data_IF_568984760931
#
_entry.id   IF_568984760931
#
_cell.length_a   1.000
_cell.length_b   1.000
_cell.length_c   1.000
_cell.angle_alpha   90.00
_cell.angle_beta   90.00
_cell.angle_gamma   90.00
#
_symmetry.space_group_name_H-M   'P 1'
#
loop_
_entity.id
_entity.type
_entity.pdbx_description
1 polymer ?
#
# COMPACT_ATOMS: atom_id res chain seq x y z
N UNK A 1 -0.45 -28.04 22.94
CA UNK A 1 -0.55 -26.54 22.14
C UNK A 1 0.23 -26.01 21.14
N UNK A 2 -0.69 -26.00 19.76
CA UNK A 2 0.09 -26.02 18.51
C UNK A 2 0.44 -24.24 18.49
N UNK A 3 1.16 -23.61 19.32
CA UNK A 3 1.86 -22.49 18.94
C UNK A 3 2.03 -22.07 17.25
N UNK A 4 1.41 -21.32 16.50
CA UNK A 4 1.28 -21.70 15.01
C UNK A 4 1.71 -19.97 14.52
N UNK A 5 3.22 -19.90 14.47
CA UNK A 5 3.83 -18.88 13.56
C UNK A 5 3.06 -17.98 12.84
N UNK A 6 1.96 -18.49 12.17
CA UNK A 6 1.58 -17.91 11.50
C UNK A 6 -0.14 -17.66 11.40
N UNK A 7 -0.82 -17.63 13.15
CA UNK A 7 -2.03 -17.18 12.82
C UNK A 7 -2.58 -15.85 13.63
N UNK A 8 -0.71 -15.44 14.54
CA UNK A 8 -0.39 -14.34 15.42
C UNK A 8 -0.27 -13.33 14.13
N UNK A 9 0.74 -13.46 13.38
CA UNK A 9 1.19 -12.76 12.32
C UNK A 9 -0.05 -12.57 11.40
N UNK A 10 -0.75 -13.24 10.94
CA UNK A 10 -2.22 -13.04 9.79
C UNK A 10 -2.70 -12.32 10.71
N UNK A 11 -3.01 -12.25 12.47
CA UNK A 11 -4.01 -11.40 12.97
C UNK A 11 -3.43 -10.20 13.31
N UNK A 12 -2.27 -9.86 13.25
CA UNK A 12 -1.51 -8.69 13.13
C UNK A 12 -1.95 -7.88 12.30
N UNK A 13 -1.27 -8.31 10.83
CA UNK A 13 -1.64 -7.73 9.43
C UNK A 13 -2.71 -7.24 9.34
N UNK A 14 -3.72 -8.55 9.37
CA UNK A 14 -4.87 -8.15 9.34
C UNK A 14 -5.66 -6.78 9.52
N UNK A 15 -5.71 -6.41 11.26
CA UNK A 15 -6.21 -5.30 11.72
C UNK A 15 -5.71 -4.50 11.47
N UNK A 16 -4.18 -4.17 11.19
CA UNK A 16 -3.80 -2.74 10.66
C UNK A 16 -4.24 -2.62 9.11
N UNK A 17 -4.47 -3.74 8.20
CA UNK A 17 -4.83 -3.78 7.49
C UNK A 17 -6.48 -2.80 7.50
N UNK A 18 -7.53 -3.39 8.23
CA UNK A 18 -8.78 -2.84 8.62
C UNK A 18 -8.79 -1.48 9.12
N UNK A 19 -8.00 -1.04 10.06
CA UNK A 19 -7.64 0.31 10.63
C UNK A 19 -7.23 1.27 9.85
N UNK A 20 -5.92 0.69 8.33
CA UNK A 20 -5.77 1.31 7.19
C UNK A 20 -7.11 2.05 6.08
N UNK A 21 -7.79 0.72 6.17
CA UNK A 21 -9.16 0.79 5.32
C UNK A 21 -10.19 1.88 6.03
N UNK A 22 -10.02 2.12 7.33
CA UNK A 22 -10.98 2.79 7.90
C UNK A 22 -10.09 4.45 7.96
N UNK A 23 -9.37 4.54 8.15
CA UNK A 23 -8.39 5.97 7.89
C UNK A 23 -8.71 6.19 6.18
N UNK A 24 -8.32 5.21 5.99
CA UNK A 24 -8.66 5.72 4.58
C UNK A 24 -9.83 5.96 3.56
N UNK A 25 -10.80 5.71 4.50
CA UNK A 25 -12.46 6.20 3.69
C UNK A 25 -12.38 7.37 4.91
N UNK A 26 -12.12 7.46 5.82
CA UNK A 26 -12.02 8.87 6.85
C UNK A 26 -11.08 10.02 6.00
N UNK A 27 -10.33 9.82 5.05
CA UNK A 27 -9.55 10.51 3.94
C UNK A 27 -8.07 10.75 5.16
N UNK A 28 -8.01 10.20 6.30
CA UNK A 28 -6.79 10.46 6.50
C UNK A 28 -6.42 9.27 6.49
N UNK A 29 -5.57 10.04 4.82
CA UNK A 29 -4.67 9.40 4.02
C UNK A 29 -3.28 9.32 4.62
N UNK A 30 -1.98 10.43 5.67
CA UNK A 30 -1.67 9.69 6.56
C UNK A 30 -1.32 8.62 7.07
N UNK A 31 -2.23 8.81 8.21
CA UNK A 31 -2.49 7.46 8.93
C UNK A 31 -2.35 6.85 8.11
N UNK A 32 -3.20 5.93 6.88
CA UNK A 32 -3.46 5.10 6.38
C UNK A 32 -2.17 4.55 5.25
N UNK A 33 -1.58 5.35 5.44
CA UNK A 33 -0.10 5.71 4.76
C UNK A 33 0.74 4.94 5.77
N UNK A 34 0.96 5.70 7.34
CA UNK A 34 1.81 5.31 8.20
C UNK A 34 1.35 3.39 8.46
N UNK A 35 0.45 2.82 8.90
CA UNK A 35 0.06 1.56 9.10
C UNK A 35 0.10 0.78 7.85
N UNK A 36 0.14 0.93 6.41
CA UNK A 36 0.38 0.34 5.34
C UNK A 36 1.49 -0.28 4.64
N UNK A 37 2.54 1.50 5.18
CA UNK A 37 3.85 1.31 4.66
C UNK A 37 4.42 -0.07 5.42
N UNK A 38 4.67 -0.24 6.57
CA UNK A 38 5.61 -1.10 7.59
C UNK A 38 5.21 -2.96 6.44
N UNK A 39 3.64 -2.82 6.06
CA UNK A 39 3.16 -4.51 5.21
C UNK A 39 3.58 -4.50 4.32
N UNK A 40 3.96 -3.83 3.40
CA UNK A 40 3.98 -3.44 2.08
C UNK A 40 4.96 -5.16 1.90
N UNK A 41 5.97 -5.55 3.09
CA UNK A 41 7.18 -6.76 2.84
C UNK A 41 6.49 -7.69 3.63
N UNK A 42 5.28 -7.74 4.80
CA UNK A 42 5.17 -8.87 5.36
C UNK A 42 4.45 -9.55 4.77
N UNK A 43 2.90 -9.06 3.47
CA UNK A 43 2.15 -9.79 2.54
C UNK A 43 2.62 -10.46 2.39
N UNK A 44 3.83 -10.68 1.58
CA UNK A 44 4.23 -12.60 1.00
C UNK A 44 4.53 -13.57 2.15
N UNK A 45 4.57 -13.12 3.56
CA UNK A 45 3.98 -14.25 4.26
C UNK A 45 2.97 -14.51 4.93
N UNK A 46 1.81 -13.65 4.34
CA UNK A 46 0.23 -14.08 5.05
C UNK A 46 -0.30 -14.42 3.85
N UNK A 47 0.36 -14.48 2.65
CA UNK A 47 -0.35 -15.90 1.66
C UNK A 47 -1.47 -14.19 1.18
N UNK A 48 -2.40 -14.87 -0.08
CA UNK A 48 -2.90 -14.39 -1.06
C UNK A 48 -2.34 -13.95 -2.51
N UNK A 49 -3.54 -13.86 -3.04
CA UNK A 49 -3.06 -14.02 -4.75
C UNK A 49 -2.40 -13.03 -4.83
N UNK A 50 -1.57 -12.92 -6.17
CA UNK A 50 -1.04 -11.82 -6.98
C UNK A 50 -2.10 -10.98 -6.96
N UNK A 51 -3.25 -11.04 -7.81
CA UNK A 51 -4.69 -9.99 -7.72
C UNK A 51 -4.57 -8.81 -6.02
N UNK A 52 -4.96 -9.75 -4.88
CA UNK A 52 -4.81 -9.19 -3.90
C UNK A 52 -4.01 -8.04 -3.16
N UNK A 53 -2.76 -8.89 -3.38
CA UNK A 53 -1.39 -8.00 -3.28
C UNK A 53 -1.41 -7.29 -4.08
N UNK A 54 -1.74 -6.89 -5.48
CA UNK A 54 -1.43 -5.80 -5.76
C UNK A 54 -2.62 -4.46 -5.74
N UNK A 55 -3.73 -5.02 -5.51
CA UNK A 55 -5.00 -3.85 -4.37
C UNK A 55 -4.16 -3.32 -3.50
N UNK A 56 -3.62 -4.17 -2.65
CA UNK A 56 -2.76 -3.33 -1.51
C UNK A 56 -1.64 -2.44 -1.76
N UNK A 57 -0.83 -3.00 -2.94
CA UNK A 57 -0.05 -1.58 -3.35
C UNK A 57 -0.18 -0.78 -3.88
N UNK A 58 -1.56 -0.49 -4.39
CA UNK A 58 -2.50 0.80 -5.11
C UNK A 58 -3.34 1.07 -4.25
N UNK A 59 -3.56 0.85 -3.03
CA UNK A 59 -3.89 1.52 -1.87
C UNK A 59 -2.85 2.21 -0.98
N UNK A 60 -1.76 1.47 -1.01
CA UNK A 60 -0.25 2.46 -0.23
C UNK A 60 0.08 3.38 -1.02
N UNK A 61 -0.27 3.01 -2.68
CA UNK A 61 0.33 3.85 -3.74
C UNK A 61 -0.34 5.40 -3.44
N UNK A 62 -2.08 4.94 -3.21
CA UNK A 62 -2.83 6.25 -3.78
C UNK A 62 -3.16 6.47 -2.47
N UNK A 63 -3.23 6.39 -1.10
CA UNK A 63 -2.67 6.86 0.12
C UNK A 63 -1.72 7.88 0.62
N UNK A 64 -0.53 7.26 -0.26
CA UNK A 64 0.53 7.70 -0.16
C UNK A 64 0.88 9.36 -1.13
N UNK A 65 -0.11 8.98 -2.07
CA UNK A 65 -0.35 10.01 -3.52
C UNK A 65 -1.56 11.41 -2.23
N UNK A 66 -2.29 11.17 -1.51
CA UNK A 66 -3.15 11.89 -1.13
C UNK A 66 -2.60 11.53 -0.08
N UNK A 67 -1.75 11.99 0.77
CA UNK A 67 -1.34 12.06 2.21
C UNK A 67 -1.07 13.82 2.25
N UNK A 68 -0.87 14.14 2.92
CA UNK A 68 -0.61 16.34 2.94
C UNK A 68 0.79 16.10 3.12
N UNK A 69 1.70 15.23 3.43
CA UNK A 69 3.10 14.54 4.25
C UNK A 69 3.91 14.84 3.01
N UNK A 70 5.10 15.17 2.57
CA UNK A 70 6.05 15.84 1.70
C UNK A 70 6.71 14.15 1.61
N UNK A 71 7.47 14.04 2.87
CA UNK A 71 7.66 12.06 2.63
C UNK A 71 6.75 10.91 1.94
N UNK A 72 5.38 11.23 2.27
CA UNK A 72 4.46 10.59 2.06
C UNK A 72 4.45 10.21 0.05
N UNK A 73 4.36 11.62 -0.05
CA UNK A 73 4.35 11.94 -1.20
C UNK A 73 5.78 11.25 -2.10
N UNK A 74 6.71 11.63 -1.76
CA UNK A 74 8.50 10.85 -1.94
C UNK A 74 7.80 9.25 -2.14
N UNK A 75 7.88 9.11 -0.89
CA UNK A 75 7.18 7.19 -1.00
C UNK A 75 6.31 6.89 -2.24
N UNK A 76 5.45 7.76 -2.67
CA UNK A 76 4.29 6.98 -3.50
C UNK A 76 5.24 6.93 -4.90
N UNK A 77 5.80 8.04 -5.27
CA UNK A 77 6.75 8.11 -6.77
C UNK A 77 7.90 7.01 -6.39
N UNK A 78 8.35 6.42 -5.34
CA UNK A 78 9.23 5.63 -5.41
C UNK A 78 8.70 3.98 -5.51
N UNK A 79 7.46 4.10 -4.95
CA UNK A 79 6.43 2.80 -5.35
C UNK A 79 5.70 2.61 -6.74
N UNK A 80 5.21 4.17 -7.51
CA UNK A 80 5.32 3.80 -8.82
C UNK A 80 6.03 3.51 -9.37
N UNK A 81 7.67 4.32 -8.95
CA UNK A 81 8.78 3.51 -10.15
C UNK A 81 9.08 2.51 -10.30
N UNK A 82 9.10 1.83 -8.87
CA UNK A 82 9.40 0.05 -8.75
C UNK A 82 7.99 -0.92 -9.20
N UNK A 83 6.79 -0.18 -9.45
CA UNK A 83 5.39 -0.89 -10.13
C UNK A 83 5.78 -0.71 -11.48
N UNK A 84 6.19 0.31 -12.07
CA UNK A 84 6.60 0.64 -13.48
C UNK A 84 7.58 -0.18 -14.28
N UNK A 85 8.63 -0.55 -13.14
CA UNK A 85 10.05 -1.31 -13.56
C UNK A 85 9.38 -3.01 -13.62
N UNK A 86 8.39 -2.84 -12.76
CA UNK A 86 7.91 -4.51 -12.57
C UNK A 86 6.69 -4.53 -14.13
N UNK A 87 5.93 -4.07 -14.15
CA UNK A 87 4.70 -3.90 -15.26
C UNK A 87 4.93 -3.12 -16.13
N UNK A 88 5.86 -2.96 -16.97
CA UNK A 88 6.23 -1.85 -17.78
C UNK A 88 4.97 -1.51 -19.06
N UNK A 89 3.99 -2.37 -19.39
CA UNK A 89 2.86 -2.21 -20.17
C UNK A 89 1.72 -2.16 -19.34
N UNK A 90 1.98 -0.88 -18.22
CA UNK A 90 0.79 -0.95 -17.76
C UNK A 90 0.37 0.07 -17.29
N UNK A 91 -1.02 0.30 -18.38
CA UNK A 91 -1.73 2.19 -18.59
C UNK A 91 -2.21 2.10 -17.15
N UNK A 92 -2.73 1.56 -16.38
CA UNK A 92 -3.09 1.74 -14.81
C UNK A 92 -1.75 2.47 -14.29
N UNK A 93 -0.43 1.98 -14.15
CA UNK A 93 0.87 3.13 -13.63
C UNK A 93 0.56 4.10 -14.50
N UNK A 94 1.33 4.06 -15.74
CA UNK A 94 0.63 5.23 -16.06
C UNK A 94 0.04 6.51 -15.77
N UNK A 95 -1.43 6.22 -15.92
CA UNK A 95 -2.17 6.79 -15.51
C UNK A 95 -2.02 7.77 -14.10
N UNK A 96 -1.28 6.35 -13.17
CA UNK A 96 -0.93 7.06 -11.35
C UNK A 96 0.29 7.95 -11.51
N UNK A 97 0.82 7.46 -12.64
CA UNK A 97 2.25 8.72 -12.65
C UNK A 97 1.95 10.11 -12.76
N UNK A 98 1.02 9.97 -14.16
CA UNK A 98 0.49 11.30 -14.45
C UNK A 98 0.28 12.09 -13.58
N UNK A 99 -0.66 11.25 -12.50
CA UNK A 99 -1.49 12.10 -11.61
C UNK A 99 -0.48 12.26 -10.26
N UNK A 100 0.48 11.46 -9.64
CA UNK A 100 1.07 12.16 -8.79
C UNK A 100 2.15 13.25 -9.22
N UNK A 101 2.30 13.48 -10.87
CA UNK A 101 2.84 15.13 -11.28
C UNK A 101 2.23 16.05 -11.00
N UNK A 102 0.75 15.62 -11.65
CA UNK A 102 0.04 17.01 -11.46
C UNK A 102 -0.68 17.61 -9.76
N UNK A 103 -0.42 16.59 -9.22
CA UNK A 103 -0.51 17.05 -7.37
C UNK A 103 0.69 18.10 -7.13
N UNK A 104 1.76 18.35 -7.06
CA UNK A 104 2.84 19.24 -7.26
C UNK A 104 2.53 20.49 -8.53
#
# INVERSE_FOLDING_TARGET
ERQGTNSDVTKEVGLKMCEAFEYFDKEDYAKSTELLAPLKYKFVKVGGSNAQRDVFHLLLIHSAMRSPLKSHQCLARSLLAERKAKKENSPMTDRLMLKAVAMH
#
